data_IF_726316650754
#
_entry.id   IF_726316650754
#
_cell.length_a   1.000
_cell.length_b   1.000
_cell.length_c   1.000
_cell.angle_alpha   90.00
_cell.angle_beta   90.00
_cell.angle_gamma   90.00
#
_symmetry.space_group_name_H-M   'P 1'
#
loop_
_entity.id
_entity.type
_entity.pdbx_description
1 polymer ?
#
# COMPACT_ATOMS: atom_id res chain seq x y z
N UNK A 1 15.78 0.07 12.32
CA UNK A 1 15.62 -1.03 12.08
C UNK A 1 15.63 -2.38 13.50
N UNK A 2 16.42 -1.89 14.21
CA UNK A 2 16.85 -2.67 15.30
C UNK A 2 15.39 -2.94 15.99
N UNK A 3 15.45 -1.81 16.41
CA UNK A 3 14.12 -0.90 17.44
C UNK A 3 12.74 -2.10 16.81
N UNK A 4 12.76 -1.12 15.54
CA UNK A 4 11.04 -2.13 14.65
C UNK A 4 11.43 -3.78 14.71
N UNK A 5 12.42 -3.85 14.38
CA UNK A 5 12.56 -5.75 14.76
C UNK A 5 12.24 -6.25 15.91
N UNK A 6 12.81 -5.97 16.96
CA UNK A 6 12.31 -6.11 18.44
C UNK A 6 10.87 -5.93 18.60
N UNK A 7 10.38 -4.95 18.47
CA UNK A 7 8.51 -4.36 18.56
C UNK A 7 7.99 -5.66 17.77
N UNK A 8 8.58 -6.40 16.30
CA UNK A 8 7.96 -7.17 15.51
C UNK A 8 7.98 -8.83 16.42
N UNK A 9 9.09 -8.66 16.87
CA UNK A 9 9.81 -9.94 17.93
C UNK A 9 8.42 -9.96 18.68
N UNK A 10 8.17 -8.95 19.84
CA UNK A 10 6.98 -9.06 20.93
C UNK A 10 5.97 -9.36 19.94
N UNK A 11 5.16 -9.06 18.80
CA UNK A 11 4.28 -9.80 18.94
C UNK A 11 4.06 -11.18 18.64
N UNK A 12 5.18 -11.86 18.28
CA UNK A 12 4.91 -13.40 17.69
C UNK A 12 4.90 -13.81 16.44
N UNK A 13 5.16 -13.24 15.71
CA UNK A 13 4.56 -12.85 13.97
C UNK A 13 5.91 -13.26 13.59
N UNK A 14 5.68 -14.00 11.76
CA UNK A 14 6.74 -14.27 11.16
C UNK A 14 6.41 -12.67 10.43
N UNK A 15 7.68 -12.13 10.42
CA UNK A 15 8.20 -10.95 9.44
C UNK A 15 9.74 -11.16 8.68
N UNK A 16 9.33 -10.67 7.57
CA UNK A 16 10.26 -10.51 6.68
C UNK A 16 10.72 -8.84 6.77
N UNK A 17 11.72 -8.09 6.67
CA UNK A 17 11.97 -6.70 6.70
C UNK A 17 13.19 -6.77 5.67
N UNK A 18 12.92 -5.55 4.58
CA UNK A 18 13.50 -5.02 3.75
C UNK A 18 14.02 -3.15 4.30
N UNK A 19 15.28 -2.87 4.19
CA UNK A 19 15.62 -1.82 4.85
C UNK A 19 15.86 -1.39 3.53
N UNK A 20 15.65 0.41 3.18
CA UNK A 20 15.75 1.39 2.07
C UNK A 20 15.04 2.27 1.59
N UNK A 21 15.37 2.98 0.34
CA UNK A 21 14.07 4.08 -0.05
C UNK A 21 13.39 2.83 -0.94
N UNK A 22 11.84 2.96 -0.66
CA UNK A 22 10.73 2.06 -1.38
C UNK A 22 10.81 1.97 -2.74
N UNK A 23 11.24 3.15 -3.45
CA UNK A 23 11.50 3.33 -4.70
C UNK A 23 12.83 2.37 -5.30
N UNK A 24 13.13 1.81 -4.74
CA UNK A 24 14.99 1.22 -5.07
C UNK A 24 14.12 -0.36 -4.56
N UNK A 25 14.19 -0.26 -3.11
CA UNK A 25 13.96 -1.56 -2.36
C UNK A 25 12.75 -2.52 -2.92
N UNK A 26 11.68 -1.75 -2.99
CA UNK A 26 10.45 -2.54 -3.46
C UNK A 26 10.55 -3.05 -4.88
N UNK A 27 10.94 -2.43 -6.03
CA UNK A 27 10.82 -2.93 -7.34
C UNK A 27 11.60 -4.58 -7.51
N UNK A 28 13.33 -4.49 -6.35
CA UNK A 28 13.95 -5.01 -6.47
C UNK A 28 13.34 -6.52 -5.51
N UNK A 29 12.51 -6.22 -4.66
CA UNK A 29 12.48 -7.54 -4.02
C UNK A 29 10.65 -8.22 -4.48
N UNK A 30 10.13 -7.56 -5.51
CA UNK A 30 8.83 -7.62 -5.61
C UNK A 30 8.96 -9.63 -6.07
N UNK A 31 9.75 -10.49 -7.00
CA UNK A 31 9.98 -11.57 -7.30
C UNK A 31 9.77 -12.45 -6.06
N UNK A 32 10.29 -11.74 -4.79
CA UNK A 32 10.74 -12.71 -4.06
C UNK A 32 8.92 -12.40 -3.21
N UNK A 33 8.45 -12.11 -2.88
CA UNK A 33 6.80 -11.25 -2.70
C UNK A 33 5.87 -12.24 -3.44
N UNK A 34 4.90 -12.57 -2.09
CA UNK A 34 3.28 -13.19 -2.52
C UNK A 34 3.04 -12.42 -3.01
N UNK A 35 2.08 -13.22 -3.35
CA UNK A 35 0.64 -12.24 -3.81
C UNK A 35 0.23 -11.85 -2.71
N UNK A 36 -0.34 -10.86 -2.08
CA UNK A 36 -0.39 -10.38 -1.00
C UNK A 36 -2.27 -10.05 -0.74
N UNK A 37 -2.70 -10.56 0.53
CA UNK A 37 -4.12 -10.34 0.55
C UNK A 37 -4.66 -8.98 1.19
N UNK A 38 -3.30 -8.34 1.75
CA UNK A 38 -3.29 -6.66 2.14
C UNK A 38 -1.86 -5.88 1.77
N UNK A 39 -2.59 -4.68 1.38
CA UNK A 39 -0.85 -3.58 1.19
C UNK A 39 -1.57 -2.78 2.29
N UNK A 40 -1.06 -1.94 2.51
CA UNK A 40 -0.62 -0.87 3.35
C UNK A 40 0.37 0.05 2.92
N UNK A 41 -0.18 1.12 1.99
CA UNK A 41 0.87 2.35 1.87
C UNK A 41 0.64 3.28 2.81
N UNK A 42 1.71 3.58 3.79
CA UNK A 42 1.80 4.80 4.29
C UNK A 42 3.68 5.00 4.95
N UNK A 43 3.88 5.19 3.20
CA UNK A 43 5.15 6.20 3.37
C UNK A 43 5.19 7.54 2.89
N UNK A 44 6.65 7.91 2.60
CA UNK A 44 6.35 9.26 1.83
C UNK A 44 5.00 10.41 1.23
N UNK A 45 4.92 10.98 1.46
CA UNK A 45 3.83 11.99 1.35
C UNK A 45 4.12 12.73 -0.30
N UNK A 46 5.31 12.51 -0.72
CA UNK A 46 5.83 13.02 -2.30
C UNK A 46 4.63 12.35 -3.61
N UNK A 47 4.27 12.98 -4.49
CA UNK A 47 3.75 11.92 -5.54
C UNK A 47 4.58 11.04 -6.32
N UNK A 48 5.74 11.23 -6.32
CA UNK A 48 6.49 10.34 -6.69
C UNK A 48 6.81 9.02 -5.70
N UNK A 49 7.15 9.05 -4.64
CA UNK A 49 6.97 7.95 -3.69
C UNK A 49 5.61 7.36 -3.65
N UNK A 50 4.77 7.79 -3.54
CA UNK A 50 3.16 7.20 -3.03
C UNK A 50 2.85 6.52 -4.69
N UNK A 51 3.35 7.18 -5.94
CA UNK A 51 3.29 6.29 -7.23
C UNK A 51 3.80 5.46 -7.36
N UNK A 52 5.14 5.17 -7.05
CA UNK A 52 6.07 4.42 -6.87
C UNK A 52 5.65 2.92 -6.33
N UNK A 53 5.51 3.21 -5.25
CA UNK A 53 4.50 2.30 -4.28
C UNK A 53 3.01 1.71 -4.76
N UNK A 54 2.33 2.24 -5.23
CA UNK A 54 1.41 1.83 -6.29
C UNK A 54 1.54 1.10 -7.08
N UNK A 55 2.11 1.50 -7.90
CA UNK A 55 2.91 0.90 -9.42
C UNK A 55 3.37 -0.77 -8.84
N UNK A 56 4.10 -0.38 -8.22
CA UNK A 56 4.85 -1.49 -7.76
C UNK A 56 4.05 -2.72 -7.08
N UNK A 57 3.07 -2.24 -6.15
CA UNK A 57 1.72 -2.88 -5.04
C UNK A 57 1.47 -3.53 -6.72
N UNK A 58 0.80 -3.28 -7.70
CA UNK A 58 -0.04 -3.43 -8.38
C UNK A 58 0.39 -5.46 -9.09
N UNK A 59 1.42 -5.57 -9.06
CA UNK A 59 2.42 -6.74 -9.27
C UNK A 59 1.95 -7.54 -7.99
N UNK A 60 1.12 -7.55 -6.84
CA UNK A 60 1.22 -8.24 -5.75
C UNK A 60 0.06 -8.08 -5.33
N UNK A 61 -0.95 -7.57 -6.21
CA UNK A 61 -2.77 -7.80 -6.18
C UNK A 61 -3.17 -9.04 -6.54
N UNK A 62 -3.86 -9.30 -6.19
CA UNK A 62 -5.02 -10.75 -6.25
C UNK A 62 -6.91 -9.65 -6.57
N UNK A 63 -7.59 -11.14 -6.69
CA UNK A 63 -9.04 -10.44 -6.79
C UNK A 63 -9.48 -10.02 -5.00
N UNK A 64 -9.06 -10.81 -4.16
CA UNK A 64 -9.29 -10.68 -2.54
C UNK A 64 -8.49 -9.38 -2.31
N UNK A 65 -7.44 -9.22 -2.46
CA UNK A 65 -6.18 -7.85 -2.15
C UNK A 65 -7.09 -6.71 -1.56
N UNK A 66 -6.88 -6.10 -0.50
CA UNK A 66 -7.15 -4.80 -0.12
C UNK A 66 -6.27 -4.01 0.02
N UNK A 67 -6.06 -3.05 -0.30
CA UNK A 67 -4.65 -1.68 -0.64
C UNK A 67 -5.43 -0.77 0.39
N UNK A 68 -5.04 -0.41 1.20
CA UNK A 68 -5.27 1.13 1.75
C UNK A 68 -3.97 2.18 1.48
N UNK A 69 -4.54 3.17 1.36
CA UNK A 69 -3.50 4.28 1.21
C UNK A 69 -3.85 5.32 2.50
N UNK A 70 -3.11 5.27 3.56
CA UNK A 70 -3.04 6.07 4.61
C UNK A 70 -2.54 7.92 4.34
N UNK A 71 -3.25 8.57 5.06
CA UNK A 71 -2.66 9.87 4.81
C UNK A 71 -3.45 10.44 2.98
N UNK A 72 -4.69 9.81 2.68
CA UNK A 72 -5.17 10.52 1.74
C UNK A 72 -5.22 11.72 1.49
N UNK A 73 -5.37 12.59 2.68
CA UNK A 73 -5.54 13.82 2.77
C UNK A 73 -4.26 14.91 2.23
N UNK A 74 -3.44 13.98 1.89
CA UNK A 74 -1.92 14.81 1.97
C UNK A 74 -2.10 14.67 0.16
N UNK A 75 -1.31 15.78 -0.58
CA UNK A 75 -1.17 15.80 -1.64
C UNK A 75 -0.40 14.83 -3.28
N UNK A 76 0.37 14.12 -2.77
CA UNK A 76 1.24 12.83 -2.75
C UNK A 76 0.07 11.75 -3.17
N UNK A 77 -0.67 11.34 -1.80
CA UNK A 77 -1.22 9.80 -2.17
C UNK A 77 -2.52 10.32 -2.32
N UNK A 78 -3.24 11.79 -2.47
CA UNK A 78 -4.22 11.97 -3.17
C UNK A 78 -4.12 11.78 -4.22
N UNK A 79 -3.53 12.62 -4.92
CA UNK A 79 -3.11 12.41 -6.28
C UNK A 79 -3.15 11.05 -6.98
N UNK A 80 -2.22 10.33 -6.33
CA UNK A 80 -2.23 8.83 -6.77
C UNK A 80 -3.58 8.15 -6.74
N UNK A 81 -4.24 8.06 -5.74
CA UNK A 81 -5.62 7.29 -5.30
C UNK A 81 -6.47 8.32 -6.56
N UNK A 82 -6.96 9.70 -6.53
CA UNK A 82 -7.70 10.24 -7.86
C UNK A 82 -7.43 9.67 -8.89
N UNK A 83 -6.63 9.27 -9.32
CA UNK A 83 -5.82 9.00 -10.68
C UNK A 83 -5.87 7.23 -11.14
N UNK A 84 -6.27 6.56 -9.92
CA UNK A 84 -6.72 5.11 -10.12
C UNK A 84 -7.86 5.10 -10.76
N UNK A 85 -7.81 4.05 -11.92
CA UNK A 85 -8.73 3.75 -12.74
C UNK A 85 -10.33 3.22 -12.11
N UNK A 86 -11.10 3.86 -12.05
CA UNK A 86 -12.24 3.49 -11.79
C UNK A 86 -13.34 2.45 -12.44
N UNK A 87 -12.38 1.95 -13.47
CA UNK A 87 -13.16 1.12 -14.22
C UNK A 87 -12.62 -0.42 -14.05
N UNK A 88 -11.14 -0.38 -13.13
CA UNK A 88 -10.59 -1.56 -12.97
C UNK A 88 -10.37 -1.76 -11.05
N UNK A 89 -10.47 -0.36 -10.56
CA UNK A 89 -11.04 -0.79 -8.96
C UNK A 89 -12.32 0.07 -8.61
N UNK A 90 -12.49 -0.60 -7.22
CA UNK A 90 -13.39 0.43 -6.51
C UNK A 90 -12.26 0.94 -5.42
N UNK A 91 -12.79 2.38 -5.13
CA UNK A 91 -11.97 2.99 -4.21
C UNK A 91 -13.34 3.16 -3.10
N UNK A 92 -12.98 3.54 -1.93
CA UNK A 92 -13.94 4.26 -1.01
C UNK A 92 -13.01 5.16 -0.11
N UNK A 93 -13.18 6.41 0.20
CA UNK A 93 -12.70 6.80 1.56
C UNK A 93 -13.12 6.87 3.01
N UNK A 94 -12.38 6.58 3.74
CA UNK A 94 -12.88 6.04 5.26
C UNK A 94 -12.59 7.08 5.58
N UNK A 95 -13.09 8.02 6.78
CA UNK A 95 -12.97 9.43 7.07
C UNK A 95 -12.65 8.63 8.58
N UNK A 96 -11.95 8.40 9.09
CA UNK A 96 -11.74 7.92 11.32
C UNK A 96 -12.11 9.38 11.66
N UNK A 97 -12.64 9.38 12.92
CA UNK A 97 -12.48 10.32 13.75
C UNK A 97 -11.47 11.18 14.35
N UNK A 98 -10.56 10.20 14.25
CA UNK A 98 -9.30 10.72 15.06
C UNK A 98 -8.07 10.74 14.47
N UNK A 99 -8.07 10.26 13.17
CA UNK A 99 -6.91 10.42 12.02
C UNK A 99 -7.04 11.13 10.78
N UNK A 100 -6.36 10.75 9.85
CA UNK A 100 -6.37 11.10 8.38
C UNK A 100 -7.66 10.25 8.06
N UNK A 101 -7.58 10.68 6.53
CA UNK A 101 -8.53 10.29 5.79
C UNK A 101 -7.36 8.85 5.30
N UNK A 102 -8.20 7.66 4.91
CA UNK A 102 -7.61 6.35 4.22
C UNK A 102 -8.50 6.07 3.10
N UNK A 103 -7.67 6.05 2.13
CA UNK A 103 -8.25 5.50 0.52
C UNK A 103 -8.25 3.60 0.90
N UNK A 104 -9.58 3.41 0.66
CA UNK A 104 -9.50 1.61 0.46
C UNK A 104 -9.72 1.71 -0.99
N UNK A 105 -8.78 0.32 -1.54
CA UNK A 105 -8.86 0.76 -2.75
C UNK A 105 -8.84 -0.97 -3.37
N UNK A 106 -9.93 -1.90 -4.15
CA UNK A 106 -10.21 -3.14 -4.06
C UNK A 106 -9.71 -2.87 -5.74
N UNK A 107 -9.32 -4.24 -6.23
CA UNK A 107 -9.68 -4.64 -7.70
C UNK A 107 -10.98 -5.22 -7.67
N UNK A 108 -11.66 -4.70 -8.72
CA UNK A 108 -13.25 -5.22 -9.08
C UNK A 108 -13.18 -6.40 -9.65
N UNK A 109 -13.61 -7.22 -9.62
CA UNK A 109 -13.64 -8.95 -9.97
C UNK A 109 -14.66 -8.60 -11.46
N UNK A 110 -14.51 -8.92 -12.61
CA UNK A 110 -15.28 -9.18 -13.50
C UNK A 110 -16.16 -10.06 -13.45
N UNK A 111 -17.12 -9.89 -13.28
CA UNK A 111 -18.35 -11.30 -13.41
C UNK A 111 -18.30 -11.80 -14.95
N UNK A 112 -17.49 -13.04 -14.80
CA UNK A 112 -18.05 -13.77 -16.34
C UNK A 112 -19.45 -13.73 -16.73
#
# INVERSE_FOLDING_TARGET
MEQVRQKLRETGCKFKLFKGDSVQTLPRELKTLPKMDLIFIDGGHSYATAKSDWENSKSLIHNKTAVFFHNYNFSGPKRVVDNISREEYQVKIIHPSSDYDTAFVKKKVKRA
#
